data_IF_220650915686
#
_entry.id   IF_220650915686
#
_cell.length_a   1.000
_cell.length_b   1.000
_cell.length_c   1.000
_cell.angle_alpha   90.00
_cell.angle_beta   90.00
_cell.angle_gamma   90.00
#
_symmetry.space_group_name_H-M   'P 1'
#
loop_
_entity.id
_entity.type
_entity.pdbx_description
1 polymer ?
#
# COMPACT_ATOMS: atom_id res chain seq x y z
N UNK A 1 -23.49 31.79 68.94
CA UNK A 1 -23.99 30.29 67.92
C UNK A 1 -23.65 31.11 66.58
N UNK A 2 -23.56 30.36 65.52
CA UNK A 2 -23.18 30.34 64.29
C UNK A 2 -24.55 30.12 63.71
N UNK A 3 -25.00 30.50 63.03
CA UNK A 3 -26.57 30.33 62.38
C UNK A 3 -26.31 29.44 61.13
N UNK A 4 -27.43 28.13 61.72
CA UNK A 4 -27.04 26.86 60.74
C UNK A 4 -27.12 26.93 59.72
N UNK A 5 -28.15 28.22 59.28
CA UNK A 5 -28.32 27.91 57.61
C UNK A 5 -27.34 28.71 56.92
N UNK A 6 -26.02 29.45 57.74
CA UNK A 6 -25.07 30.06 57.08
C UNK A 6 -23.66 28.86 57.09
N UNK A 7 -24.08 27.57 58.22
CA UNK A 7 -23.29 26.70 57.84
C UNK A 7 -23.42 25.74 56.71
N UNK A 8 -24.74 25.53 56.48
CA UNK A 8 -25.07 24.93 55.18
C UNK A 8 -24.90 25.74 53.88
N UNK A 9 -24.91 26.62 53.85
CA UNK A 9 -24.34 28.00 52.93
C UNK A 9 -22.60 27.84 52.46
N UNK A 10 -21.62 27.01 53.62
CA UNK A 10 -20.44 27.55 53.50
C UNK A 10 -20.09 25.97 52.69
N UNK A 11 -20.79 24.73 53.64
CA UNK A 11 -20.57 23.88 53.43
C UNK A 11 -20.48 23.39 51.65
N UNK A 12 -22.16 23.86 51.55
CA UNK A 12 -22.45 24.12 49.95
C UNK A 12 -21.69 24.33 49.27
N UNK A 13 -20.75 25.71 48.79
CA UNK A 13 -19.96 26.55 48.61
C UNK A 13 -18.25 25.72 48.52
N UNK A 14 -17.96 24.92 49.40
CA UNK A 14 -16.69 23.94 49.57
C UNK A 14 -17.16 22.75 48.57
N UNK A 15 -18.14 22.18 48.25
CA UNK A 15 -18.59 21.38 47.45
C UNK A 15 -18.56 21.56 46.43
N UNK A 16 -18.88 22.92 45.84
CA UNK A 16 -19.11 23.07 44.88
C UNK A 16 -17.77 23.99 44.19
N UNK A 17 -16.93 24.23 44.97
CA UNK A 17 -15.26 24.59 44.55
C UNK A 17 -14.70 23.34 44.05
N UNK A 18 -14.76 22.54 45.34
CA UNK A 18 -14.12 21.02 44.84
C UNK A 18 -14.61 20.30 43.66
N UNK A 19 -16.11 20.64 43.64
CA UNK A 19 -16.64 19.61 42.71
C UNK A 19 -15.88 20.54 41.24
N UNK A 20 -15.82 21.60 41.01
CA UNK A 20 -15.10 22.53 39.94
C UNK A 20 -13.93 22.48 40.02
N UNK A 21 -13.10 22.13 40.85
CA UNK A 21 -11.62 21.84 41.25
C UNK A 21 -11.37 19.96 40.20
N UNK A 22 -12.06 19.32 41.06
CA UNK A 22 -12.19 17.94 40.36
C UNK A 22 -12.32 17.66 39.02
N UNK A 23 -13.42 18.75 38.38
CA UNK A 23 -13.71 19.00 37.05
C UNK A 23 -12.60 19.31 36.06
N UNK A 24 -12.10 20.58 36.37
CA UNK A 24 -11.25 21.41 35.54
C UNK A 24 -9.81 20.37 35.39
N UNK A 25 -9.50 19.31 36.83
CA UNK A 25 -8.67 17.94 37.03
C UNK A 25 -8.77 17.34 35.74
N UNK A 26 -10.01 16.68 35.97
CA UNK A 26 -10.38 16.07 34.58
C UNK A 26 -10.73 16.22 33.72
N UNK A 27 -10.93 17.62 33.23
CA UNK A 27 -11.00 18.55 32.10
C UNK A 27 -9.13 18.20 31.38
N UNK A 28 -8.62 18.61 32.12
CA UNK A 28 -7.47 18.94 31.87
C UNK A 28 -6.03 17.43 31.68
N UNK A 29 -6.72 16.58 32.77
CA UNK A 29 -6.09 15.34 32.48
C UNK A 29 -6.88 14.38 30.50
N UNK A 30 -8.16 14.91 30.62
CA UNK A 30 -8.77 14.45 29.26
C UNK A 30 -8.15 15.36 27.90
N UNK A 31 -7.61 16.43 28.34
CA UNK A 31 -6.85 17.03 27.20
C UNK A 31 -5.61 16.66 26.62
N UNK A 32 -5.13 16.57 28.12
CA UNK A 32 -4.11 15.46 27.82
C UNK A 32 -4.09 14.52 27.04
N UNK A 33 -4.55 13.54 27.53
CA UNK A 33 -4.66 12.23 27.04
C UNK A 33 -5.07 12.39 25.50
N UNK A 34 -6.26 13.26 25.06
CA UNK A 34 -6.26 13.21 23.99
C UNK A 34 -5.73 14.17 22.72
N UNK A 35 -4.89 14.95 23.53
CA UNK A 35 -3.32 15.20 22.60
C UNK A 35 -2.42 14.50 22.23
N UNK A 36 -2.17 13.40 23.47
CA UNK A 36 -1.23 12.13 23.72
C UNK A 36 -1.63 11.23 22.22
N UNK A 37 -2.84 10.59 22.92
CA UNK A 37 -3.38 9.61 21.81
C UNK A 37 -3.59 10.11 20.18
N UNK A 38 -3.80 11.62 20.07
CA UNK A 38 -3.28 12.54 18.82
C UNK A 38 -2.12 12.47 18.26
N UNK A 39 -1.03 12.59 19.16
CA UNK A 39 0.14 12.50 18.73
C UNK A 39 0.89 10.99 18.50
N UNK A 40 0.30 10.15 18.80
CA UNK A 40 0.70 8.79 18.73
C UNK A 40 0.00 8.24 17.39
N UNK A 41 -0.98 8.59 17.39
CA UNK A 41 -2.03 7.86 16.33
C UNK A 41 -1.63 8.73 14.94
N UNK A 42 -0.75 10.24 14.97
CA UNK A 42 0.00 10.68 13.77
C UNK A 42 1.25 10.26 13.39
N UNK A 43 2.18 9.97 14.75
CA UNK A 43 3.43 9.14 14.53
C UNK A 43 3.04 7.52 13.74
N UNK A 44 2.21 6.71 14.45
CA UNK A 44 1.35 5.27 13.90
C UNK A 44 1.13 5.68 12.32
N UNK A 45 0.46 6.65 12.31
CA UNK A 45 0.01 7.23 10.33
C UNK A 45 0.98 7.32 9.51
N UNK A 46 1.99 8.18 10.17
CA UNK A 46 3.15 8.30 9.42
C UNK A 46 4.30 6.98 9.06
N UNK A 47 3.84 6.06 9.96
CA UNK A 47 4.77 4.82 9.53
C UNK A 47 4.27 4.00 9.11
N UNK A 48 2.64 3.49 9.52
CA UNK A 48 2.55 2.12 9.92
C UNK A 48 0.95 2.30 8.30
N UNK A 49 0.71 1.20 7.78
CA UNK A 49 -0.40 1.38 7.05
C UNK A 49 -1.28 -0.04 7.30
N UNK A 50 -2.76 0.01 7.96
CA UNK A 50 -3.36 -0.94 8.68
C UNK A 50 -4.54 -1.11 7.39
N UNK A 51 -4.65 -0.47 6.84
CA UNK A 51 -5.89 -0.48 5.60
C UNK A 51 -5.21 0.12 4.32
N UNK A 52 -5.93 -1.14 3.24
CA UNK A 52 -6.20 -0.25 1.74
C UNK A 52 -6.95 -0.79 1.33
N UNK A 53 -8.05 -1.78 1.82
CA UNK A 53 -9.25 -2.07 1.27
C UNK A 53 -9.75 -3.38 1.63
N UNK A 54 -10.93 -3.79 1.47
CA UNK A 54 -11.92 -5.08 1.32
C UNK A 54 -10.52 -6.04 0.76
N UNK A 55 -10.23 -7.23 1.57
CA UNK A 55 -9.81 -8.36 0.33
C UNK A 55 -7.88 -8.00 0.01
N UNK A 56 -7.98 -6.88 0.37
CA UNK A 56 -5.77 -6.78 0.30
C UNK A 56 -5.66 -6.15 1.83
N UNK A 57 -5.85 -5.54 2.91
CA UNK A 57 -5.38 -5.60 4.48
C UNK A 57 -5.28 -6.72 4.73
N UNK A 58 -5.15 -7.75 4.93
CA UNK A 58 -4.91 -8.86 5.51
C UNK A 58 -3.37 -9.30 5.13
N UNK A 59 -2.58 -9.24 6.20
CA UNK A 59 -1.31 -9.26 6.49
C UNK A 59 -0.38 -7.87 6.52
N UNK A 60 -1.02 -6.74 6.28
CA UNK A 60 -0.25 -5.63 6.09
C UNK A 60 0.79 -5.10 7.22
N UNK A 61 0.38 -5.64 8.28
CA UNK A 61 1.43 -6.12 9.40
C UNK A 61 2.37 -6.40 9.86
N UNK A 62 2.31 -7.71 8.60
CA UNK A 62 3.40 -8.92 8.56
C UNK A 62 5.00 -8.00 7.82
N UNK A 63 5.91 -8.00 9.25
CA UNK A 63 7.09 -7.55 8.54
C UNK A 63 8.21 -8.55 8.70
N UNK A 64 8.09 -9.65 8.71
CA UNK A 64 8.59 -11.03 8.25
C UNK A 64 9.30 -10.90 6.87
N UNK A 65 10.57 -10.85 6.52
CA UNK A 65 11.54 -10.99 5.32
C UNK A 65 12.45 -12.42 5.96
N UNK A 66 12.65 -13.01 4.28
CA UNK A 66 13.82 -13.61 4.32
C UNK A 66 15.09 -12.93 3.93
N UNK A 67 15.77 -11.98 5.24
CA UNK A 67 16.94 -11.05 4.64
C UNK A 67 18.28 -11.98 4.21
N UNK A 68 18.36 -13.02 4.11
CA UNK A 68 19.69 -13.53 3.76
C UNK A 68 19.51 -13.98 2.32
N UNK A 69 18.48 -14.47 1.92
CA UNK A 69 17.68 -14.71 0.75
C UNK A 69 17.53 -13.29 -0.06
N UNK A 70 17.15 -12.21 0.59
CA UNK A 70 16.82 -10.53 -0.31
C UNK A 70 18.13 -10.31 -0.48
N UNK A 71 18.84 -10.32 0.65
CA UNK A 71 20.69 -10.27 0.21
C UNK A 71 21.26 -10.97 -1.47
N UNK A 72 21.35 -12.21 -1.17
CA UNK A 72 21.53 -13.13 -2.33
C UNK A 72 20.91 -12.93 -3.65
N UNK A 73 19.56 -12.58 -3.54
CA UNK A 73 18.76 -12.24 -4.84
C UNK A 73 19.65 -10.66 -5.10
N UNK A 74 20.36 -9.52 -4.12
CA UNK A 74 20.27 -8.36 -4.67
C UNK A 74 19.43 -7.56 -4.09
N UNK A 75 18.13 -7.73 -3.86
CA UNK A 75 17.09 -7.22 -3.57
C UNK A 75 16.67 -6.66 -2.48
N UNK A 76 16.27 -5.13 -2.42
CA UNK A 76 15.81 -4.11 -1.09
C UNK A 76 15.62 -5.23 0.04
N UNK A 77 15.83 -4.40 0.54
CA UNK A 77 15.75 -5.39 2.73
C UNK A 77 14.35 -4.23 2.91
N UNK A 78 12.99 -4.11 2.37
CA UNK A 78 11.84 -3.43 2.95
C UNK A 78 11.04 -3.95 3.58
N UNK A 79 11.30 -3.99 5.27
CA UNK A 79 10.62 -4.43 5.78
C UNK A 79 8.98 -4.09 6.26
N UNK A 80 8.98 -2.87 5.54
CA UNK A 80 7.82 -1.95 6.36
C UNK A 80 7.18 -1.03 5.57
N UNK A 81 6.03 -0.67 5.75
CA UNK A 81 5.40 0.57 5.00
C UNK A 81 6.44 1.80 4.46
N UNK A 82 7.16 2.26 5.88
CA UNK A 82 8.11 3.71 5.79
C UNK A 82 9.06 3.35 5.15
N UNK A 83 10.08 1.95 4.99
CA UNK A 83 11.10 1.67 4.07
C UNK A 83 10.54 1.43 2.91
N UNK A 84 9.61 1.26 2.18
CA UNK A 84 9.21 0.91 0.95
C UNK A 84 9.02 2.38 0.69
N UNK A 85 8.46 3.52 0.86
CA UNK A 85 8.33 4.85 0.95
C UNK A 85 9.53 5.36 0.90
N UNK A 86 10.14 5.14 1.46
CA UNK A 86 11.26 6.17 1.65
C UNK A 86 12.77 5.45 0.47
N UNK A 87 12.46 4.29 0.22
CA UNK A 87 12.99 3.72 -1.05
C UNK A 87 13.03 4.36 -2.53
N UNK A 88 11.44 4.60 -2.22
CA UNK A 88 10.56 5.09 -3.43
C UNK A 88 10.97 6.88 -3.29
N UNK A 89 11.28 7.18 -2.45
CA UNK A 89 11.39 8.88 -2.23
C UNK A 89 9.87 9.88 -2.07
N UNK A 90 9.30 8.69 -1.46
CA UNK A 90 7.85 9.35 -1.40
C UNK A 90 7.38 9.16 -0.08
N UNK A 91 6.18 10.06 0.89
CA UNK A 91 5.63 9.63 1.75
C UNK A 91 4.63 8.75 2.05
N UNK A 92 4.73 8.15 3.51
CA UNK A 92 4.11 6.86 3.45
C UNK A 92 2.52 7.34 3.33
N UNK A 93 2.03 8.68 3.05
CA UNK A 93 0.53 8.84 3.19
C UNK A 93 0.43 9.29 1.65
N UNK A 94 1.40 9.01 0.66
CA UNK A 94 1.68 9.11 -0.83
C UNK A 94 1.19 7.27 -1.33
N UNK A 95 2.39 6.73 -0.41
CA UNK A 95 2.27 5.37 -0.66
C UNK A 95 0.55 4.85 -0.39
N UNK A 96 0.07 4.92 0.32
CA UNK A 96 -1.06 4.76 1.00
C UNK A 96 -2.27 5.39 0.21
N UNK A 97 -1.87 6.42 -0.47
CA UNK A 97 -2.82 6.97 -1.58
C UNK A 97 -2.98 6.38 -2.54
N UNK A 98 -1.68 5.80 -3.23
CA UNK A 98 -1.66 4.92 -4.21
C UNK A 98 -2.15 3.65 -4.17
N UNK A 99 -1.76 3.10 -3.57
CA UNK A 99 -2.17 1.66 -2.64
C UNK A 99 -3.43 1.19 -2.44
N UNK A 100 -4.38 2.51 -1.69
CA UNK A 100 -5.86 2.14 -1.54
C UNK A 100 -6.51 2.00 -2.79
N UNK A 101 -7.13 1.16 -2.24
CA UNK A 101 -8.57 0.60 -3.41
C UNK A 101 -9.87 0.77 -2.62
N UNK A 102 -10.91 1.45 -3.37
CA UNK A 102 -12.08 1.30 -3.03
C UNK A 102 -12.97 1.60 -3.94
N UNK A 103 -13.94 0.88 -3.83
CA UNK A 103 -14.94 0.23 -5.16
C UNK A 103 -15.30 2.13 -5.84
N UNK A 104 -15.79 2.73 -4.11
CA UNK A 104 -17.21 4.12 -4.47
C UNK A 104 -15.69 5.40 -4.67
N UNK A 105 -14.32 4.80 -4.91
CA UNK A 105 -13.60 6.24 -5.36
C UNK A 105 -13.51 6.55 -6.56
N UNK A 106 -14.08 8.10 -6.10
CA UNK A 106 -13.72 9.09 -7.92
C UNK A 106 -12.57 9.25 -8.51
N UNK A 107 -11.41 9.03 -7.42
CA UNK A 107 -10.22 9.06 -7.93
C UNK A 107 -9.74 7.67 -8.12
N UNK A 108 -9.32 7.89 -9.55
CA UNK A 108 -8.69 6.84 -10.15
C UNK A 108 -7.34 7.25 -10.63
N UNK A 109 -6.12 6.16 -10.24
CA UNK A 109 -4.41 6.24 -10.76
C UNK A 109 -4.58 5.81 -11.88
N UNK A 110 -5.80 5.58 -12.59
CA UNK A 110 -4.75 5.25 -14.22
C UNK A 110 -6.11 5.77 -15.06
N UNK A 111 -6.06 6.30 -16.20
CA UNK A 111 -6.29 6.65 -17.33
C UNK A 111 -6.98 5.73 -18.07
N UNK A 112 -8.39 5.94 -19.12
CA UNK A 112 -8.56 4.81 -19.40
C UNK A 112 -9.45 5.06 -20.76
N UNK A 113 -8.77 4.75 -21.69
CA UNK A 113 -9.13 5.10 -23.16
C UNK A 113 -9.25 3.92 -24.18
N UNK A 114 -9.64 3.86 -25.04
CA UNK A 114 -10.09 2.45 -26.03
C UNK A 114 -9.16 3.11 -27.01
N UNK A 115 -8.51 2.19 -27.93
CA UNK A 115 -7.59 1.78 -29.19
C UNK A 115 -8.19 1.07 -30.24
N UNK A 116 -8.18 1.55 -31.38
CA UNK A 116 -8.73 0.52 -32.12
C UNK A 116 -8.06 -1.12 -32.62
N UNK A 117 -8.40 -2.11 -32.78
CA UNK A 117 -7.55 -3.34 -32.82
C UNK A 117 -7.38 -3.32 -34.60
N UNK A 118 -6.16 -4.03 -34.90
CA UNK A 118 -5.86 -3.99 -36.35
C UNK A 118 -7.17 -5.47 -37.28
N UNK A 119 -7.84 -5.89 -36.08
CA UNK A 119 -8.51 -7.34 -36.51
C UNK A 119 -10.22 -6.42 -36.72
N UNK A 120 -10.03 -5.33 -36.01
CA UNK A 120 -11.66 -4.74 -35.44
C UNK A 120 -11.95 -4.80 -33.87
N UNK A 121 -12.94 -3.73 -33.87
CA UNK A 121 -13.18 -3.94 -32.61
C UNK A 121 -12.05 -2.41 -31.48
N UNK A 122 -12.39 -2.77 -30.11
CA UNK A 122 -11.59 -2.12 -29.41
C UNK A 122 -11.09 -3.11 -28.30
N UNK A 123 -10.06 -2.17 -27.77
CA UNK A 123 -9.21 -2.51 -26.65
C UNK A 123 -9.01 -1.16 -25.73
N UNK A 124 -9.43 -1.96 -24.59
CA UNK A 124 -10.13 -0.51 -23.45
C UNK A 124 -8.31 -0.79 -22.40
N UNK A 125 -7.75 0.10 -22.85
CA UNK A 125 -6.39 0.72 -21.99
C UNK A 125 -6.47 1.36 -21.21
N UNK A 126 -5.42 0.68 -20.03
CA UNK A 126 -5.64 1.56 -18.68
C UNK A 126 -4.35 2.07 -18.28
N UNK A 127 -4.07 3.11 -18.40
CA UNK A 127 -2.94 3.87 -18.68
C UNK A 127 -2.52 4.60 -17.02
N UNK A 128 -1.26 4.02 -16.34
CA UNK A 128 -1.10 4.74 -14.82
C UNK A 128 -0.73 6.30 -15.47
N UNK A 129 -1.38 7.05 -14.15
CA UNK A 129 -0.98 8.62 -14.20
C UNK A 129 0.43 8.42 -13.89
N UNK A 130 1.07 9.87 -13.87
CA UNK A 130 2.36 10.11 -13.61
C UNK A 130 2.97 8.95 -12.54
N UNK A 131 2.28 9.47 -11.14
CA UNK A 131 2.63 9.39 -9.73
C UNK A 131 2.76 7.81 -9.84
N UNK A 132 1.87 6.80 -10.07
CA UNK A 132 1.57 5.59 -10.25
C UNK A 132 2.47 4.87 -10.99
N UNK A 133 2.82 5.55 -11.95
CA UNK A 133 3.73 4.85 -13.23
C UNK A 133 4.96 5.50 -12.28
N UNK A 134 5.13 6.08 -11.90
CA UNK A 134 6.92 6.25 -11.28
C UNK A 134 6.66 5.09 -10.34
N UNK A 135 6.10 4.97 -9.66
CA UNK A 135 6.11 3.98 -8.19
C UNK A 135 6.46 2.41 -9.01
N UNK A 136 5.10 2.24 -10.29
CA UNK A 136 5.78 1.02 -10.86
C UNK A 136 6.92 0.32 -11.55
N UNK A 137 7.39 2.21 -11.93
CA UNK A 137 9.22 1.70 -12.40
C UNK A 137 9.96 1.44 -11.34
N UNK A 138 9.88 2.09 -10.33
CA UNK A 138 10.79 1.76 -9.28
C UNK A 138 10.56 0.77 -8.75
N UNK A 139 9.45 -0.11 -8.76
CA UNK A 139 9.43 -1.89 -8.67
C UNK A 139 10.04 -2.48 -9.48
N UNK A 140 9.50 -2.46 -10.80
CA UNK A 140 10.45 -2.70 -11.98
C UNK A 140 11.87 -2.93 -11.82
N UNK A 141 12.19 -1.83 -11.77
CA UNK A 141 14.13 -1.57 -11.89
C UNK A 141 14.68 -2.29 -10.52
N UNK A 142 14.09 -1.62 -9.52
CA UNK A 142 14.15 -2.28 -8.26
C UNK A 142 14.11 -3.73 -7.42
N UNK A 143 12.84 -4.22 -8.31
CA UNK A 143 12.36 -5.56 -7.35
C UNK A 143 12.56 -6.75 -8.75
N UNK A 144 11.69 -6.32 -9.52
CA UNK A 144 11.17 -7.25 -10.91
C UNK A 144 12.35 -7.42 -11.66
N UNK A 145 13.03 -6.72 -11.92
CA UNK A 145 14.14 -6.93 -12.83
C UNK A 145 15.09 -7.45 -12.58
N UNK A 146 15.60 -7.64 -11.56
CA UNK A 146 16.25 -8.84 -10.81
C UNK A 146 16.14 -10.38 -10.35
N UNK A 147 14.77 -10.10 -10.42
CA UNK A 147 14.41 -11.86 -10.30
C UNK A 147 14.20 -12.42 -11.48
N UNK A 148 15.60 -13.50 -10.92
CA UNK A 148 15.59 -14.64 -11.83
C UNK A 148 14.42 -15.39 -12.24
N UNK A 149 13.88 -14.92 -14.34
CA UNK A 149 13.51 -15.24 -14.93
C UNK A 149 13.98 -16.69 -15.58
N UNK A 150 13.13 -17.50 -16.33
CA UNK A 150 13.34 -18.92 -16.92
C UNK A 150 14.35 -17.97 -18.64
N UNK A 151 14.91 -18.93 -18.98
CA UNK A 151 15.29 -18.23 -20.27
C UNK A 151 14.67 -18.35 -21.56
N UNK A 152 13.85 -19.10 -21.59
CA UNK A 152 12.50 -19.28 -22.30
C UNK A 152 11.61 -18.04 -22.50
N UNK A 153 11.78 -17.26 -21.36
CA UNK A 153 11.17 -15.91 -21.70
C UNK A 153 11.52 -14.86 -22.00
N UNK A 154 10.91 -14.74 -22.86
CA UNK A 154 11.58 -13.57 -24.14
C UNK A 154 10.39 -11.93 -23.67
N UNK A 155 9.02 -12.56 -23.41
CA UNK A 155 8.19 -10.97 -23.41
C UNK A 155 8.97 -9.83 -22.26
N UNK A 156 8.45 -8.87 -22.59
CA UNK A 156 8.71 -8.16 -21.55
C UNK A 156 10.48 -7.87 -20.90
N UNK A 157 11.47 -8.49 -21.69
CA UNK A 157 12.56 -8.79 -20.80
C UNK A 157 13.76 -7.93 -21.76
N UNK A 158 14.87 -7.38 -21.07
CA UNK A 158 15.67 -6.85 -21.12
C UNK A 158 16.79 -7.53 -22.42
N UNK A 159 17.31 -7.40 -23.45
CA UNK A 159 18.22 -8.39 -24.22
C UNK A 159 17.25 -9.64 -24.99
N UNK A 160 15.84 -9.03 -24.65
CA UNK A 160 15.13 -10.27 -25.22
C UNK A 160 14.10 -9.74 -26.28
N UNK A 161 13.97 -10.00 -27.34
CA UNK A 161 12.88 -9.61 -28.28
C UNK A 161 11.93 -10.68 -29.26
N UNK A 162 10.98 -10.27 -29.97
CA UNK A 162 10.47 -10.92 -30.85
C UNK A 162 11.16 -12.32 -31.93
N UNK A 163 12.83 -11.70 -32.26
CA UNK A 163 13.20 -12.36 -32.89
C UNK A 163 13.88 -13.39 -32.45
N UNK A 164 14.24 -13.07 -30.68
CA UNK A 164 15.05 -14.37 -30.14
C UNK A 164 14.35 -15.07 -29.82
N UNK A 165 13.00 -14.96 -29.45
CA UNK A 165 12.01 -15.75 -29.12
C UNK A 165 11.47 -16.55 -30.52
N UNK A 166 11.90 -16.51 -31.61
CA UNK A 166 11.24 -17.03 -33.27
C UNK A 166 12.63 -17.91 -33.49
N UNK A 167 13.79 -17.65 -33.28
CA UNK A 167 15.44 -18.11 -33.39
C UNK A 167 14.81 -19.77 -33.07
N UNK A 168 14.35 -20.67 -31.68
CA UNK A 168 14.45 -21.60 -31.50
C UNK A 168 13.65 -22.36 -32.31
N UNK A 169 12.58 -21.09 -32.85
CA UNK A 169 11.43 -22.65 -33.39
C UNK A 169 11.32 -22.34 -35.02
N UNK A 170 13.14 -22.01 -35.54
CA UNK A 170 13.45 -22.16 -37.06
C UNK A 170 13.76 -23.49 -37.09
N UNK A 171 13.39 -23.84 -38.74
CA UNK A 171 13.10 -25.48 -39.10
C UNK A 171 12.85 -26.59 -37.73
N UNK A 172 11.98 -25.84 -36.80
CA UNK A 172 11.31 -26.85 -36.49
C UNK A 172 10.28 -27.63 -37.37
N UNK A 173 10.14 -28.83 -37.22
CA UNK A 173 8.97 -30.03 -37.86
C UNK A 173 7.53 -29.29 -37.64
N UNK A 174 7.80 -29.27 -36.35
CA UNK A 174 5.88 -28.58 -35.38
C UNK A 174 6.03 -27.52 -34.64
N UNK A 175 5.45 -26.68 -34.95
CA UNK A 175 5.41 -25.45 -33.65
C UNK A 175 3.40 -25.72 -33.56
N UNK A 176 3.96 -25.73 -31.88
CA UNK A 176 2.72 -25.35 -31.49
C UNK A 176 2.37 -23.81 -30.34
N UNK A 177 1.12 -23.28 -31.37
CA UNK A 177 0.79 -22.29 -30.63
C UNK A 177 0.14 -21.95 -29.43
N UNK A 178 -0.34 -21.25 -28.08
CA UNK A 178 -0.76 -21.59 -27.07
C UNK A 178 -0.57 -19.75 -26.76
N UNK A 179 -2.38 -19.81 -26.94
CA UNK A 179 -2.36 -18.08 -26.21
C UNK A 179 -3.58 -18.20 -24.67
N UNK A 180 -3.34 -17.37 -24.43
CA UNK A 180 -3.95 -17.05 -22.92
C UNK A 180 -5.07 -16.30 -23.32
N UNK A 181 -6.30 -16.48 -23.06
CA UNK A 181 -7.82 -15.36 -23.07
C UNK A 181 -8.12 -14.89 -22.20
N UNK A 182 -7.87 -13.31 -22.05
CA UNK A 182 -7.76 -12.21 -20.94
C UNK A 182 -7.11 -12.37 -20.04
N UNK A 183 -5.34 -12.61 -20.48
CA UNK A 183 -4.77 -12.46 -19.78
C UNK A 183 -4.80 -11.74 -18.00
N UNK A 184 -4.49 -10.37 -18.86
CA UNK A 184 -4.38 -9.64 -17.82
C UNK A 184 -5.61 -9.36 -16.42
N UNK A 185 -6.77 -9.63 -16.78
CA UNK A 185 -7.86 -9.16 -16.46
C UNK A 185 -7.49 -10.66 -15.45
N UNK A 186 -7.32 -12.00 -15.43
CA UNK A 186 -6.91 -13.41 -15.19
C UNK A 186 -6.19 -13.07 -13.66
N UNK A 187 -5.20 -12.09 -13.71
CA UNK A 187 -4.26 -11.95 -13.29
C UNK A 187 -4.75 -11.05 -11.63
N UNK A 188 -5.36 -12.20 -10.70
CA UNK A 188 -6.05 -11.28 -9.54
C UNK A 188 -4.97 -10.98 -8.24
N UNK A 189 -5.39 -10.32 -7.67
CA UNK A 189 -4.20 -9.68 -6.25
C UNK A 189 -3.91 -11.06 -5.60
N UNK A 190 -4.08 -11.92 -4.76
CA UNK A 190 -3.91 -13.14 -4.29
C UNK A 190 -2.71 -13.65 -5.05
N UNK A 191 -2.69 -13.46 -6.98
CA UNK A 191 -1.33 -14.26 -7.24
C UNK A 191 -0.42 -13.72 -6.94
N UNK A 192 -0.50 -12.15 -7.24
CA UNK A 192 0.54 -11.40 -7.48
C UNK A 192 1.17 -11.08 -6.07
N UNK A 193 0.11 -10.92 -4.60
CA UNK A 193 0.74 -11.31 -3.29
C UNK A 193 1.87 -12.41 -3.13
N UNK A 194 1.05 -13.19 -3.83
CA UNK A 194 2.12 -14.84 -3.54
C UNK A 194 2.94 -15.13 -4.52
N UNK A 195 3.60 -14.19 -5.45
CA UNK A 195 4.48 -14.16 -6.55
C UNK A 195 6.01 -12.92 -5.19
N UNK A 196 5.41 -11.92 -4.45
CA UNK A 196 5.94 -10.96 -3.96
C UNK A 196 6.56 -12.07 -2.42
N UNK A 197 5.82 -12.79 -1.90
CA UNK A 197 5.79 -13.88 -0.62
C UNK A 197 6.95 -14.91 -0.95
N UNK A 198 6.41 -15.84 -2.18
CA UNK A 198 7.83 -16.55 -2.71
C UNK A 198 9.24 -15.92 -3.29
N UNK A 199 9.31 -14.35 -3.78
CA UNK A 199 10.53 -13.82 -3.64
C UNK A 199 11.01 -13.87 -2.02
#
# INVERSE_FOLDING_TARGET
MRDEAELLRDIRRELLRASREKQKETRERRERERAERAANWKTRQAREITYLGPGVSAGLNHVESDEAKLRDAGLPQLGDAASIAAAMGIRVGELRFLAFSRDVSRVSHYETFRVAKKSGGTRTIRAPRPRLKAAQRWILEHVLDRVPVHEAAHGFRRGRSVRTNAEPHVNQAIVVNLDLADFFPTVRYPRVKGMFQWL
#
